data_IF_631572013360
#
_entry.id   IF_631572013360
#
_cell.length_a   1.000
_cell.length_b   1.000
_cell.length_c   1.000
_cell.angle_alpha   90.00
_cell.angle_beta   90.00
_cell.angle_gamma   90.00
#
_symmetry.space_group_name_H-M   'P 1'
#
loop_
_entity.id
_entity.type
_entity.pdbx_description
1 polymer ?
2 polymer ?
3 polymer ?
4 polymer ?
5 non-polymer ?
6 non-polymer ?
7 non-polymer ?
8 non-polymer ?
9 non-polymer ?
10 non-polymer ?
11 water ?
#
loop_
_entity_poly.entity_id
_entity_poly.type
_entity_poly.pdbx_seq_one_letter_code
_entity_poly.pdbx_strand_id
2 'polydeoxyribonucleotide' '(DC)(DG)(DG)(DC)(DA)(DT)(DA)(DC)(DG)' ?
3 'polydeoxyribonucleotide' '(DC)(DG)(DT)(DA)U' ?
4 'polydeoxyribonucleotide' '(DG)(DC)(DC)(DG)' ?
#
# COMPACT_ATOMS: atom_id res chain seq x y z
N UNK A 10 -13.58 0.12 -21.50
CA UNK A 10 -12.92 0.13 -20.18
C UNK A 10 -13.58 -0.86 -19.19
N UNK A 11 -12.89 -1.95 -18.82
CA UNK A 11 -13.54 -2.89 -17.92
C UNK A 11 -13.78 -2.33 -16.50
N UNK A 12 -14.65 -2.98 -15.74
CA UNK A 12 -15.12 -2.37 -14.51
C UNK A 12 -14.21 -2.62 -13.36
N UNK A 13 -13.40 -3.69 -13.43
CA UNK A 13 -12.46 -4.03 -12.32
C UNK A 13 -11.03 -3.55 -12.62
N UNK A 14 -10.30 -3.01 -11.63
CA UNK A 14 -8.99 -2.49 -11.95
C UNK A 14 -8.04 -3.60 -12.36
N UNK A 15 -8.30 -4.86 -11.99
CA UNK A 15 -7.32 -5.89 -12.32
C UNK A 15 -7.48 -6.36 -13.74
N UNK A 16 -8.46 -5.76 -14.42
CA UNK A 16 -8.76 -6.14 -15.82
C UNK A 16 -8.11 -5.20 -16.84
N UNK A 17 -7.32 -4.25 -16.36
CA UNK A 17 -6.77 -3.27 -17.26
C UNK A 17 -5.38 -2.81 -16.73
N UNK A 18 -4.45 -2.47 -17.63
CA UNK A 18 -3.15 -1.96 -17.19
C UNK A 18 -3.28 -0.60 -16.60
N UNK A 19 -2.60 -0.36 -15.47
CA UNK A 19 -2.58 0.98 -14.91
C UNK A 19 -1.14 1.36 -14.66
N UNK A 20 -0.61 2.27 -15.44
CA UNK A 20 0.82 2.59 -15.28
C UNK A 20 1.04 3.53 -14.08
N UNK A 21 2.30 3.68 -13.69
CA UNK A 21 2.61 4.54 -12.54
C UNK A 21 2.36 5.98 -12.80
N UNK A 22 2.76 6.38 -14.00
CA UNK A 22 2.48 7.77 -14.41
C UNK A 22 1.46 7.80 -15.55
N UNK A 23 0.66 8.86 -15.65
CA UNK A 23 -0.46 8.76 -16.57
C UNK A 23 -0.87 10.16 -17.03
N UNK A 24 -2.08 10.27 -17.60
CA UNK A 24 -2.46 11.51 -18.33
C UNK A 24 -3.59 12.28 -17.68
N UNK A 25 -3.91 11.90 -16.45
CA UNK A 25 -5.05 12.55 -15.73
C UNK A 25 -4.71 12.77 -14.29
N UNK A 26 -3.47 13.18 -14.07
CA UNK A 26 -2.97 13.23 -12.69
C UNK A 26 -3.79 14.14 -11.77
N UNK A 27 -4.09 15.36 -12.24
CA UNK A 27 -4.87 16.28 -11.42
C UNK A 27 -6.26 15.78 -11.08
N UNK A 28 -6.94 15.21 -12.06
CA UNK A 28 -8.30 14.73 -11.88
C UNK A 28 -8.28 13.57 -10.86
N UNK A 29 -7.34 12.64 -11.01
CA UNK A 29 -7.32 11.49 -10.10
C UNK A 29 -6.93 11.95 -8.68
N UNK A 30 -6.02 12.92 -8.56
CA UNK A 30 -5.65 13.38 -7.22
C UNK A 30 -6.87 14.00 -6.50
N UNK A 31 -7.67 14.76 -7.22
CA UNK A 31 -8.86 15.33 -6.59
C UNK A 31 -9.81 14.26 -6.12
N UNK A 32 -10.08 13.27 -6.95
CA UNK A 32 -11.00 12.22 -6.51
C UNK A 32 -10.43 11.48 -5.32
N UNK A 33 -9.11 11.31 -5.31
CA UNK A 33 -8.54 10.59 -4.18
C UNK A 33 -8.57 11.40 -2.87
N UNK A 34 -8.64 12.73 -2.95
CA UNK A 34 -8.90 13.51 -1.74
C UNK A 34 -10.29 13.19 -1.19
N UNK A 35 -11.29 13.10 -2.06
CA UNK A 35 -12.63 12.77 -1.59
C UNK A 35 -12.69 11.34 -1.05
N UNK A 36 -11.94 10.42 -1.66
CA UNK A 36 -11.89 9.05 -1.15
C UNK A 36 -11.31 9.03 0.25
N UNK A 37 -10.18 9.71 0.43
CA UNK A 37 -9.53 9.76 1.73
C UNK A 37 -10.46 10.36 2.77
N UNK A 38 -11.18 11.42 2.38
CA UNK A 38 -12.08 12.08 3.34
C UNK A 38 -13.22 11.16 3.76
N UNK A 39 -13.74 10.41 2.80
CA UNK A 39 -14.78 9.41 3.10
C UNK A 39 -14.29 8.38 4.11
N UNK A 40 -13.04 7.96 3.96
CA UNK A 40 -12.45 7.02 4.90
C UNK A 40 -12.37 7.60 6.30
N UNK A 41 -12.02 8.87 6.39
CA UNK A 41 -11.93 9.50 7.70
C UNK A 41 -13.29 9.55 8.40
N UNK A 42 -14.35 9.50 7.61
CA UNK A 42 -15.70 9.50 8.16
C UNK A 42 -16.26 8.10 8.27
N UNK A 43 -15.45 7.08 8.02
CA UNK A 43 -15.94 5.70 8.15
C UNK A 43 -16.81 5.24 7.00
N UNK A 44 -16.80 5.94 5.88
CA UNK A 44 -17.66 5.54 4.75
C UNK A 44 -16.84 4.75 3.74
N UNK A 45 -16.70 3.44 3.97
CA UNK A 45 -15.82 2.65 3.10
C UNK A 45 -16.41 2.47 1.70
N UNK A 46 -17.74 2.48 1.56
CA UNK A 46 -18.32 2.36 0.23
C UNK A 46 -17.99 3.55 -0.65
N UNK A 47 -18.17 4.76 -0.13
CA UNK A 47 -17.90 5.97 -0.91
C UNK A 47 -16.35 6.07 -1.17
N UNK A 48 -15.54 5.73 -0.18
CA UNK A 48 -14.07 5.68 -0.40
C UNK A 48 -13.76 4.80 -1.59
N UNK A 49 -14.40 3.63 -1.62
CA UNK A 49 -14.10 2.70 -2.71
C UNK A 49 -14.51 3.26 -4.06
N UNK A 50 -15.68 3.88 -4.15
CA UNK A 50 -16.10 4.34 -5.47
C UNK A 50 -15.20 5.46 -5.97
N UNK A 51 -14.84 6.42 -5.09
CA UNK A 51 -13.95 7.49 -5.48
C UNK A 51 -12.57 6.95 -5.85
N UNK A 52 -12.05 5.97 -5.09
CA UNK A 52 -10.78 5.32 -5.47
C UNK A 52 -10.89 4.68 -6.84
N UNK A 53 -12.00 3.96 -7.09
CA UNK A 53 -12.16 3.27 -8.37
C UNK A 53 -12.28 4.28 -9.50
N UNK A 54 -13.04 5.36 -9.29
CA UNK A 54 -13.16 6.38 -10.32
C UNK A 54 -11.80 7.02 -10.60
N UNK A 55 -11.05 7.33 -9.55
CA UNK A 55 -9.69 7.85 -9.77
C UNK A 55 -8.89 6.89 -10.59
N UNK A 56 -8.96 5.61 -10.24
CA UNK A 56 -8.12 4.61 -10.92
C UNK A 56 -8.50 4.46 -12.40
N UNK A 57 -9.79 4.55 -12.69
CA UNK A 57 -10.20 4.51 -14.11
C UNK A 57 -9.48 5.62 -14.90
N UNK A 58 -9.43 6.80 -14.35
CA UNK A 58 -8.73 7.87 -15.08
C UNK A 58 -7.25 7.59 -15.26
N UNK A 59 -6.63 6.95 -14.27
CA UNK A 59 -5.22 6.58 -14.44
C UNK A 59 -5.01 5.62 -15.60
N UNK A 60 -6.05 4.87 -15.98
CA UNK A 60 -5.93 3.79 -16.96
C UNK A 60 -6.22 4.31 -18.40
N UNK A 61 -6.66 5.54 -18.50
CA UNK A 61 -7.00 6.12 -19.80
C UNK A 61 -5.77 6.44 -20.63
N UNK A 62 -5.90 6.42 -21.96
CA UNK A 62 -4.70 6.58 -22.78
C UNK A 62 -4.36 8.04 -23.07
N UNK A 63 -5.21 8.98 -22.67
CA UNK A 63 -4.93 10.39 -22.93
C UNK A 63 -5.73 11.29 -21.95
N UNK A 64 -5.48 12.62 -21.94
CA UNK A 64 -6.19 13.45 -20.96
C UNK A 64 -7.69 13.54 -21.22
N UNK A 65 -8.49 13.51 -20.14
CA UNK A 65 -9.90 13.86 -20.27
C UNK A 65 -9.96 15.39 -20.44
N UNK A 66 -10.56 15.89 -21.53
CA UNK A 66 -10.66 17.34 -21.74
C UNK A 66 -12.10 17.84 -21.76
N UNK A 67 -13.05 16.95 -21.97
CA UNK A 67 -14.45 17.35 -21.98
C UNK A 67 -15.28 16.37 -21.25
N UNK A 68 -16.40 16.83 -20.71
CA UNK A 68 -17.24 16.00 -19.85
C UNK A 68 -17.75 14.78 -20.60
N UNK A 69 -18.03 14.92 -21.87
CA UNK A 69 -18.56 13.78 -22.61
C UNK A 69 -17.62 12.60 -22.64
N UNK A 70 -16.34 12.82 -22.40
CA UNK A 70 -15.41 11.68 -22.44
C UNK A 70 -15.64 10.74 -21.23
N UNK A 71 -16.40 11.17 -20.24
CA UNK A 71 -16.72 10.33 -19.09
C UNK A 71 -17.86 9.34 -19.37
N UNK A 72 -18.60 9.59 -20.44
CA UNK A 72 -19.77 8.77 -20.75
C UNK A 72 -19.32 7.34 -21.01
N UNK A 73 -19.98 6.42 -20.35
CA UNK A 73 -19.60 5.04 -20.55
C UNK A 73 -18.51 4.52 -19.64
N UNK A 74 -17.77 5.40 -18.95
CA UNK A 74 -16.72 4.93 -18.04
C UNK A 74 -17.30 4.38 -16.76
N UNK A 75 -16.81 3.24 -16.32
CA UNK A 75 -17.35 2.71 -15.07
C UNK A 75 -16.97 3.53 -13.85
N UNK A 76 -17.84 3.57 -12.84
CA UNK A 76 -17.64 4.31 -11.58
C UNK A 76 -17.72 5.80 -11.69
N UNK A 77 -18.18 6.31 -12.84
CA UNK A 77 -18.46 7.73 -12.95
C UNK A 77 -19.96 8.06 -12.99
N UNK A 78 -20.50 8.43 -11.85
CA UNK A 78 -21.91 8.82 -11.75
C UNK A 78 -22.04 10.32 -11.55
N UNK A 79 -23.15 10.72 -10.93
CA UNK A 79 -23.39 12.16 -10.76
C UNK A 79 -22.26 12.85 -10.00
N UNK A 80 -21.83 12.25 -8.90
CA UNK A 80 -20.92 12.94 -8.02
C UNK A 80 -19.51 13.05 -8.64
N UNK A 81 -18.92 11.94 -9.09
CA UNK A 81 -17.57 11.99 -9.61
C UNK A 81 -17.50 12.77 -10.90
N UNK A 82 -18.58 12.71 -11.68
CA UNK A 82 -18.60 13.45 -12.94
C UNK A 82 -18.67 14.95 -12.66
N UNK A 83 -19.39 15.33 -11.63
CA UNK A 83 -19.48 16.74 -11.26
C UNK A 83 -18.13 17.27 -10.78
N UNK A 84 -17.40 16.46 -10.02
CA UNK A 84 -16.09 16.84 -9.59
C UNK A 84 -15.20 17.14 -10.81
N UNK A 85 -15.20 16.25 -11.77
CA UNK A 85 -14.37 16.42 -12.97
C UNK A 85 -14.83 17.64 -13.78
N UNK A 86 -16.14 17.82 -13.86
CA UNK A 86 -16.71 18.91 -14.65
C UNK A 86 -16.19 20.23 -14.11
N UNK A 87 -16.20 20.38 -12.78
CA UNK A 87 -15.74 21.62 -12.17
C UNK A 87 -14.25 21.83 -12.35
N UNK A 88 -13.49 20.75 -12.24
CA UNK A 88 -12.07 20.88 -12.50
C UNK A 88 -11.83 21.27 -13.96
N UNK A 89 -12.56 20.69 -14.91
CA UNK A 89 -12.34 21.04 -16.32
C UNK A 89 -12.72 22.49 -16.59
N UNK A 90 -13.77 22.98 -15.95
CA UNK A 90 -14.28 24.31 -16.26
C UNK A 90 -13.53 25.40 -15.51
N UNK A 91 -13.17 25.16 -14.25
CA UNK A 91 -12.63 26.21 -13.40
C UNK A 91 -11.26 25.92 -12.82
N UNK A 92 -10.72 24.72 -13.04
CA UNK A 92 -9.40 24.38 -12.49
C UNK A 92 -9.39 23.96 -11.03
N UNK A 93 -10.54 24.08 -10.38
CA UNK A 93 -10.70 23.69 -8.99
C UNK A 93 -12.11 23.15 -8.77
N UNK A 94 -12.28 22.28 -7.76
CA UNK A 94 -13.59 21.74 -7.42
C UNK A 94 -13.89 22.23 -6.04
N UNK A 95 -14.98 22.99 -5.87
CA UNK A 95 -15.19 23.63 -4.60
C UNK A 95 -15.24 22.63 -3.46
N UNK A 96 -15.87 21.47 -3.71
CA UNK A 96 -15.99 20.46 -2.62
C UNK A 96 -14.63 19.97 -2.15
N UNK A 97 -13.78 19.70 -3.14
CA UNK A 97 -12.44 19.24 -2.87
C UNK A 97 -11.66 20.25 -2.09
N UNK A 98 -11.78 21.53 -2.47
CA UNK A 98 -11.04 22.56 -1.75
C UNK A 98 -11.56 22.73 -0.33
N UNK A 99 -12.86 22.60 -0.15
CA UNK A 99 -13.41 22.70 1.18
C UNK A 99 -12.86 21.58 2.06
N UNK A 100 -12.81 20.35 1.54
CA UNK A 100 -12.21 19.24 2.29
C UNK A 100 -10.77 19.57 2.65
N UNK A 101 -9.99 19.98 1.65
CA UNK A 101 -8.58 20.28 1.87
C UNK A 101 -8.37 21.28 3.01
N UNK A 102 -9.22 22.30 3.08
CA UNK A 102 -9.08 23.36 4.08
C UNK A 102 -9.58 22.98 5.46
N UNK A 103 -10.41 21.94 5.58
CA UNK A 103 -11.10 21.69 6.79
C UNK A 103 -10.17 21.22 7.90
N UNK A 104 -10.52 21.65 9.10
CA UNK A 104 -9.74 21.29 10.27
C UNK A 104 -9.85 19.77 10.46
N UNK A 105 -11.00 19.23 10.16
CA UNK A 105 -11.21 17.81 10.35
C UNK A 105 -10.29 16.99 9.43
N UNK A 106 -10.31 17.31 8.14
CA UNK A 106 -9.48 16.59 7.21
C UNK A 106 -8.01 16.70 7.58
N UNK A 107 -7.52 17.92 7.81
CA UNK A 107 -6.10 18.09 8.07
C UNK A 107 -5.66 17.36 9.33
N UNK A 108 -6.48 17.39 10.38
CA UNK A 108 -6.04 16.73 11.60
C UNK A 108 -6.11 15.19 11.50
N UNK A 109 -7.16 14.66 10.91
CA UNK A 109 -7.29 13.22 10.70
C UNK A 109 -6.14 12.73 9.82
N UNK A 110 -5.79 13.50 8.81
CA UNK A 110 -4.63 13.14 7.97
C UNK A 110 -3.38 13.12 8.79
N UNK A 111 -3.11 14.20 9.56
CA UNK A 111 -1.93 14.25 10.41
C UNK A 111 -1.87 13.07 11.36
N UNK A 112 -2.98 12.80 12.02
CA UNK A 112 -2.95 11.76 13.06
C UNK A 112 -2.84 10.35 12.44
N UNK A 113 -3.63 10.06 11.41
CA UNK A 113 -3.54 8.71 10.80
C UNK A 113 -2.20 8.40 10.12
N UNK A 114 -1.48 9.44 9.71
CA UNK A 114 -0.12 9.27 9.23
C UNK A 114 0.83 8.73 10.28
N UNK A 115 0.49 8.86 11.57
CA UNK A 115 1.36 8.30 12.59
C UNK A 115 1.31 6.76 12.54
N UNK A 116 2.48 6.11 12.55
CA UNK A 116 2.55 4.67 12.69
C UNK A 116 2.00 4.25 14.05
N UNK A 117 0.93 3.46 14.06
CA UNK A 117 0.27 3.06 15.28
C UNK A 117 -1.07 3.74 15.51
N UNK A 118 -1.42 4.70 14.66
CA UNK A 118 -2.67 5.45 14.77
C UNK A 118 -3.52 5.18 13.53
N UNK A 119 -4.72 4.62 13.72
CA UNK A 119 -5.65 4.43 12.63
C UNK A 119 -6.80 5.42 12.69
N UNK A 120 -7.76 5.24 11.78
CA UNK A 120 -8.89 6.19 11.72
C UNK A 120 -9.62 6.23 13.06
N UNK A 121 -9.87 5.07 13.66
CA UNK A 121 -10.64 5.06 14.90
C UNK A 121 -9.90 5.78 16.02
N UNK A 122 -8.57 5.62 16.11
CA UNK A 122 -7.85 6.34 17.17
C UNK A 122 -7.82 7.84 16.91
N UNK A 123 -7.43 8.20 15.69
CA UNK A 123 -7.43 9.61 15.24
C UNK A 123 -8.76 10.30 15.54
N UNK A 124 -9.85 9.63 15.19
CA UNK A 124 -11.20 10.19 15.37
C UNK A 124 -11.49 10.49 16.85
N UNK A 125 -11.14 9.56 17.73
CA UNK A 125 -11.38 9.78 19.17
C UNK A 125 -10.54 10.94 19.70
N UNK A 126 -9.27 11.00 19.33
CA UNK A 126 -8.42 12.14 19.70
C UNK A 126 -8.99 13.48 19.18
N UNK A 127 -9.50 13.46 17.94
CA UNK A 127 -10.09 14.65 17.32
C UNK A 127 -11.24 15.11 18.20
N UNK A 128 -12.09 14.14 18.55
CA UNK A 128 -13.29 14.41 19.36
C UNK A 128 -12.95 14.87 20.78
N UNK A 129 -11.77 14.51 21.28
CA UNK A 129 -11.32 14.97 22.59
C UNK A 129 -10.70 16.38 22.49
N UNK A 130 -10.63 16.89 21.29
CA UNK A 130 -10.07 18.20 21.10
C UNK A 130 -8.62 18.24 20.69
N UNK A 131 -7.95 17.11 20.52
CA UNK A 131 -6.53 17.16 20.18
C UNK A 131 -6.35 17.54 18.71
N UNK A 132 -5.29 18.26 18.38
CA UNK A 132 -5.17 18.77 17.03
C UNK A 132 -3.78 18.59 16.45
N UNK A 133 -2.75 18.55 17.30
CA UNK A 133 -1.37 18.65 16.83
C UNK A 133 -0.48 17.52 17.38
N UNK A 134 0.70 17.34 16.79
CA UNK A 134 1.56 16.26 17.29
C UNK A 134 2.01 16.61 18.70
N UNK A 135 2.27 17.88 18.96
CA UNK A 135 2.69 18.28 20.33
C UNK A 135 1.56 18.08 21.33
N UNK A 136 0.31 18.18 20.88
CA UNK A 136 -0.79 17.81 21.77
C UNK A 136 -0.64 16.38 22.22
N UNK A 137 -0.14 15.53 21.35
CA UNK A 137 -0.09 14.11 21.66
C UNK A 137 1.10 13.87 22.58
N UNK A 138 2.20 14.53 22.27
CA UNK A 138 3.40 14.39 23.06
C UNK A 138 3.20 14.80 24.53
N UNK A 139 2.46 15.89 24.76
CA UNK A 139 2.11 16.38 26.11
C UNK A 139 1.23 15.44 26.94
N UNK A 140 1.00 14.21 26.48
CA UNK A 140 0.10 13.31 27.22
C UNK A 140 0.44 11.85 26.89
N UNK A 141 1.70 11.47 27.11
CA UNK A 141 2.27 10.25 26.54
C UNK A 141 1.74 9.05 27.25
N UNK A 142 1.08 9.26 28.39
CA UNK A 142 0.48 8.17 29.14
C UNK A 142 -0.70 7.61 28.35
N UNK A 143 -1.22 8.40 27.43
CA UNK A 143 -2.30 7.97 26.56
C UNK A 143 -1.85 7.16 25.32
N UNK A 144 -0.54 6.98 25.12
CA UNK A 144 -0.03 6.37 23.88
C UNK A 144 0.46 4.97 24.06
N UNK A 145 0.28 4.12 23.06
CA UNK A 145 0.89 2.80 23.10
C UNK A 145 2.36 2.93 22.78
N UNK A 146 3.14 1.89 23.05
CA UNK A 146 4.56 1.93 22.76
C UNK A 146 4.76 2.06 21.25
N UNK A 147 3.83 1.51 20.48
CA UNK A 147 3.90 1.56 19.03
C UNK A 147 3.71 3.00 18.60
N UNK A 148 2.70 3.63 19.20
CA UNK A 148 2.42 5.04 18.91
C UNK A 148 3.52 5.92 19.39
N UNK A 149 4.13 5.60 20.53
CA UNK A 149 5.25 6.40 20.99
C UNK A 149 6.39 6.38 19.96
N UNK A 150 6.63 5.20 19.39
CA UNK A 150 7.68 5.05 18.36
C UNK A 150 7.32 5.84 17.12
N UNK A 151 6.07 5.69 16.73
CA UNK A 151 5.54 6.38 15.57
C UNK A 151 5.69 7.88 15.74
N UNK A 152 5.44 8.39 16.95
CA UNK A 152 5.53 9.82 17.15
C UNK A 152 6.98 10.28 17.25
N UNK A 153 7.86 9.54 17.94
CA UNK A 153 9.27 9.98 18.00
C UNK A 153 9.90 10.01 16.65
N UNK A 154 9.57 9.04 15.81
CA UNK A 154 10.19 8.93 14.49
C UNK A 154 9.39 9.59 13.38
N UNK A 155 8.33 10.33 13.74
CA UNK A 155 7.38 10.79 12.72
C UNK A 155 8.05 11.66 11.66
N UNK A 156 9.00 12.53 12.08
CA UNK A 156 9.62 13.42 11.10
C UNK A 156 10.38 12.63 10.05
N UNK A 157 11.22 11.70 10.49
CA UNK A 157 11.99 10.90 9.53
C UNK A 157 11.03 10.06 8.68
N UNK A 158 10.00 9.53 9.32
CA UNK A 158 9.12 8.64 8.53
C UNK A 158 8.29 9.41 7.54
N UNK A 159 8.21 10.74 7.67
CA UNK A 159 7.52 11.57 6.71
C UNK A 159 8.38 11.94 5.51
N UNK A 160 9.68 11.65 5.56
CA UNK A 160 10.62 11.93 4.48
C UNK A 160 10.62 10.77 3.49
N UNK A 161 10.45 10.99 2.20
CA UNK A 161 10.38 9.85 1.27
C UNK A 161 11.67 9.03 1.27
N UNK A 162 11.48 7.70 1.25
CA UNK A 162 12.54 6.74 1.00
C UNK A 162 12.88 6.74 -0.49
N UNK A 163 14.18 6.75 -0.82
CA UNK A 163 14.59 6.72 -2.23
C UNK A 163 15.06 5.35 -2.67
N UNK A 164 15.09 5.14 -3.98
CA UNK A 164 15.51 3.87 -4.54
C UNK A 164 16.96 3.51 -4.09
N UNK A 165 17.82 4.51 -3.89
CA UNK A 165 19.17 4.25 -3.34
C UNK A 165 19.12 3.71 -1.93
N UNK A 166 18.19 4.23 -1.15
CA UNK A 166 18.08 3.72 0.19
C UNK A 166 17.70 2.24 0.15
N UNK A 167 16.86 1.89 -0.82
CA UNK A 167 16.29 0.53 -0.84
C UNK A 167 17.39 -0.51 -1.07
N UNK A 168 18.30 -0.21 -1.99
CA UNK A 168 19.36 -1.17 -2.28
C UNK A 168 20.26 -1.39 -1.09
N UNK A 169 20.54 -0.31 -0.35
CA UNK A 169 21.34 -0.46 0.87
C UNK A 169 20.64 -1.32 1.91
N UNK A 170 19.36 -1.05 2.19
CA UNK A 170 18.56 -1.89 3.07
C UNK A 170 18.47 -3.38 2.59
N UNK A 171 18.30 -3.61 1.30
CA UNK A 171 18.20 -4.98 0.85
C UNK A 171 19.50 -5.72 1.17
N UNK A 172 20.66 -5.10 0.93
CA UNK A 172 21.90 -5.81 1.22
C UNK A 172 21.98 -6.16 2.70
N UNK A 173 21.54 -5.24 3.55
CA UNK A 173 21.59 -5.46 4.98
C UNK A 173 20.67 -6.61 5.38
N UNK A 174 19.45 -6.62 4.84
CA UNK A 174 18.49 -7.68 5.18
C UNK A 174 18.98 -9.04 4.70
N UNK A 175 19.57 -9.08 3.51
CA UNK A 175 20.12 -10.33 2.98
C UNK A 175 21.22 -10.92 3.85
N UNK A 176 22.02 -10.04 4.44
CA UNK A 176 23.10 -10.50 5.28
C UNK A 176 22.51 -11.19 6.48
N UNK A 177 21.52 -10.59 7.14
CA UNK A 177 20.95 -11.23 8.32
C UNK A 177 20.20 -12.50 7.93
N UNK A 178 19.54 -12.47 6.79
CA UNK A 178 18.73 -13.64 6.34
C UNK A 178 19.66 -14.79 6.02
N UNK A 179 20.80 -14.46 5.41
CA UNK A 179 21.82 -15.46 5.10
C UNK A 179 22.37 -16.18 6.32
N UNK A 180 22.50 -15.48 7.46
CA UNK A 180 22.97 -16.15 8.67
C UNK A 180 21.86 -16.91 9.29
N UNK A 181 20.64 -16.38 9.16
CA UNK A 181 19.55 -17.02 9.86
C UNK A 181 19.20 -18.33 9.19
N UNK A 182 19.33 -18.35 7.88
CA UNK A 182 18.99 -19.58 7.12
C UNK A 182 19.66 -19.54 5.77
N UNK A 183 20.82 -20.17 5.65
CA UNK A 183 21.52 -20.20 4.36
C UNK A 183 20.59 -20.70 3.25
N UNK A 184 20.64 -20.01 2.10
CA UNK A 184 19.79 -20.32 0.98
C UNK A 184 18.49 -19.56 0.94
N UNK A 185 18.11 -18.88 2.02
CA UNK A 185 16.89 -18.11 1.99
C UNK A 185 17.08 -16.91 1.07
N UNK A 186 15.98 -16.45 0.48
CA UNK A 186 16.06 -15.36 -0.51
C UNK A 186 15.25 -14.18 -0.04
N UNK A 187 15.60 -13.01 -0.57
CA UNK A 187 14.93 -11.75 -0.20
C UNK A 187 14.44 -11.13 -1.48
N UNK A 188 13.15 -10.84 -1.58
CA UNK A 188 12.57 -10.22 -2.79
C UNK A 188 11.96 -8.85 -2.46
N UNK A 189 12.32 -7.81 -3.21
CA UNK A 189 11.67 -6.52 -3.00
C UNK A 189 10.24 -6.54 -3.47
N UNK A 190 9.30 -6.11 -2.63
CA UNK A 190 7.91 -6.08 -3.08
C UNK A 190 7.33 -4.68 -2.89
N UNK A 191 6.04 -4.57 -2.69
CA UNK A 191 5.44 -3.25 -2.49
C UNK A 191 5.63 -2.25 -3.65
N UNK A 192 5.50 -0.97 -3.36
CA UNK A 192 5.51 0.06 -4.39
C UNK A 192 6.78 0.12 -5.18
N UNK A 193 7.93 -0.16 -4.53
CA UNK A 193 9.18 -0.14 -5.33
C UNK A 193 9.16 -1.22 -6.40
N UNK A 194 8.55 -2.38 -6.12
CA UNK A 194 8.52 -3.40 -7.18
C UNK A 194 7.65 -2.97 -8.37
N UNK A 195 6.65 -2.12 -8.11
CA UNK A 195 5.82 -1.54 -9.17
C UNK A 195 6.51 -0.43 -9.93
N UNK A 196 7.76 -0.10 -9.59
CA UNK A 196 8.51 0.93 -10.28
C UNK A 196 8.53 2.28 -9.62
N UNK A 197 7.93 2.43 -8.44
CA UNK A 197 8.02 3.73 -7.75
C UNK A 197 9.45 4.16 -7.48
N UNK A 198 9.71 5.47 -7.59
CA UNK A 198 11.07 5.92 -7.41
C UNK A 198 11.28 6.37 -5.95
N UNK A 199 10.17 6.59 -5.26
CA UNK A 199 10.16 6.92 -3.83
C UNK A 199 9.10 6.16 -3.12
N UNK A 200 9.16 6.17 -1.80
CA UNK A 200 8.13 5.49 -1.04
C UNK A 200 8.21 5.92 0.41
N UNK A 201 7.25 5.48 1.20
CA UNK A 201 7.33 5.80 2.63
C UNK A 201 7.68 4.58 3.47
N UNK A 202 8.00 3.48 2.83
CA UNK A 202 8.38 2.25 3.51
C UNK A 202 8.96 1.30 2.47
N UNK A 203 9.74 0.34 2.92
CA UNK A 203 10.31 -0.67 2.01
C UNK A 203 9.71 -2.02 2.41
N UNK A 204 9.28 -2.81 1.43
CA UNK A 204 8.63 -4.10 1.71
C UNK A 204 9.46 -5.24 1.17
N UNK A 205 9.72 -6.27 1.99
CA UNK A 205 10.50 -7.43 1.48
C UNK A 205 9.77 -8.71 1.76
N UNK A 206 9.95 -9.70 0.89
CA UNK A 206 9.31 -10.99 1.05
C UNK A 206 10.43 -12.02 1.08
N UNK A 207 10.39 -12.88 2.08
CA UNK A 207 11.52 -13.81 2.31
C UNK A 207 11.03 -15.24 2.17
N UNK A 208 11.79 -16.14 1.50
CA UNK A 208 11.36 -17.53 1.45
C UNK A 208 12.61 -18.42 1.36
N UNK A 209 12.39 -19.71 1.15
CA UNK A 209 13.53 -20.63 1.00
C UNK A 209 13.06 -21.70 0.02
N UNK A 210 13.94 -22.13 -0.91
CA UNK A 210 13.51 -23.09 -1.97
C UNK A 210 13.09 -24.45 -1.42
N UNK A 211 13.45 -24.79 -0.21
CA UNK A 211 13.02 -26.08 0.37
C UNK A 211 11.81 -25.89 1.31
N UNK A 212 10.63 -26.36 0.85
CA UNK A 212 9.41 -26.18 1.61
C UNK A 212 9.57 -26.62 3.05
N UNK A 213 9.24 -25.72 3.95
CA UNK A 213 9.28 -25.98 5.38
C UNK A 213 10.54 -25.39 6.05
N UNK A 214 11.61 -25.17 5.29
CA UNK A 214 12.82 -24.65 5.92
C UNK A 214 12.55 -23.23 6.45
N UNK A 215 11.51 -22.57 5.95
CA UNK A 215 11.31 -21.17 6.36
C UNK A 215 10.60 -21.07 7.67
N UNK A 216 10.10 -22.20 8.20
CA UNK A 216 9.43 -22.21 9.51
C UNK A 216 10.36 -21.62 10.57
N UNK A 217 9.84 -20.71 11.39
CA UNK A 217 10.63 -20.08 12.46
C UNK A 217 11.69 -19.10 12.05
N UNK A 218 11.66 -18.68 10.79
CA UNK A 218 12.72 -17.87 10.28
C UNK A 218 12.68 -16.41 10.74
N UNK A 219 11.51 -15.82 10.77
CA UNK A 219 11.49 -14.39 11.02
C UNK A 219 12.08 -13.99 12.41
N UNK A 220 11.79 -14.75 13.48
CA UNK A 220 12.46 -14.38 14.75
C UNK A 220 13.95 -14.42 14.63
N UNK A 221 14.48 -15.39 13.88
CA UNK A 221 15.91 -15.48 13.80
C UNK A 221 16.49 -14.30 13.05
N UNK A 222 15.77 -13.86 12.01
CA UNK A 222 16.18 -12.68 11.28
C UNK A 222 16.13 -11.43 12.16
N UNK A 223 15.07 -11.28 12.93
CA UNK A 223 14.88 -10.02 13.67
C UNK A 223 15.99 -9.94 14.72
N UNK A 224 16.30 -11.09 15.34
CA UNK A 224 17.30 -11.11 16.42
C UNK A 224 18.64 -10.69 15.88
N UNK A 225 18.95 -11.12 14.68
CA UNK A 225 20.19 -10.78 14.08
C UNK A 225 20.26 -9.31 13.68
N UNK A 226 19.18 -8.80 13.08
CA UNK A 226 19.14 -7.37 12.77
C UNK A 226 19.29 -6.54 14.04
N UNK A 227 18.60 -6.96 15.10
CA UNK A 227 18.63 -6.23 16.37
C UNK A 227 20.05 -6.23 16.94
N UNK A 228 20.74 -7.35 16.80
CA UNK A 228 22.12 -7.46 17.28
C UNK A 228 23.08 -6.58 16.50
N UNK A 229 22.78 -6.31 15.24
CA UNK A 229 23.61 -5.42 14.48
C UNK A 229 23.28 -3.94 14.76
N UNK A 230 22.33 -3.67 15.66
CA UNK A 230 22.01 -2.31 16.04
C UNK A 230 21.16 -1.61 15.00
N UNK A 231 20.53 -2.36 14.09
CA UNK A 231 19.78 -1.77 12.99
C UNK A 231 18.32 -1.46 13.25
N UNK A 232 17.77 -2.00 14.33
CA UNK A 232 16.37 -1.93 14.58
C UNK A 232 16.08 -0.88 15.62
N UNK A 233 15.39 0.18 15.22
CA UNK A 233 14.93 1.19 16.17
C UNK A 233 13.63 0.78 16.83
N UNK A 234 12.80 0.01 16.14
CA UNK A 234 11.54 -0.46 16.71
C UNK A 234 11.09 -1.73 16.00
N UNK A 235 10.59 -2.70 16.76
CA UNK A 235 9.74 -3.74 16.22
C UNK A 235 8.91 -4.34 17.35
N UNK A 236 7.90 -5.11 16.97
CA UNK A 236 7.02 -5.77 17.93
C UNK A 236 7.58 -7.11 18.39
N UNK A 257 6.02 -15.77 14.21
CA UNK A 257 5.24 -14.81 13.42
C UNK A 257 5.67 -14.82 11.95
N UNK A 258 4.79 -14.33 11.07
CA UNK A 258 5.00 -14.28 9.61
C UNK A 258 5.34 -12.89 9.08
N UNK A 259 4.99 -11.84 9.82
CA UNK A 259 5.11 -10.47 9.33
C UNK A 259 5.72 -9.64 10.43
N UNK A 260 6.64 -8.74 10.07
CA UNK A 260 7.26 -7.85 11.06
C UNK A 260 7.22 -6.43 10.54
N UNK A 261 6.64 -5.50 11.32
CA UNK A 261 6.61 -4.11 10.89
C UNK A 261 7.66 -3.35 11.70
N UNK A 262 8.77 -2.99 11.04
CA UNK A 262 9.94 -2.47 11.74
C UNK A 262 10.18 -1.00 11.40
N UNK A 263 10.95 -0.36 12.28
CA UNK A 263 11.63 0.88 11.96
C UNK A 263 13.14 0.60 12.01
N UNK A 264 13.81 0.81 10.88
CA UNK A 264 15.21 0.53 10.68
C UNK A 264 16.01 1.82 10.80
N UNK A 265 17.25 1.66 11.23
CA UNK A 265 18.25 2.72 11.21
C UNK A 265 19.00 2.64 9.88
N UNK A 266 18.78 3.61 9.00
CA UNK A 266 19.44 3.71 7.73
C UNK A 266 20.52 4.78 7.68
N UNK A 267 21.75 4.36 7.36
CA UNK A 267 22.89 5.27 7.11
C UNK A 267 22.58 6.40 6.16
N UNK A 268 23.07 7.57 6.54
CA UNK A 268 22.98 8.80 5.77
C UNK A 268 24.38 9.45 5.86
N UNK A 269 24.67 10.41 4.97
CA UNK A 269 25.98 11.08 5.04
C UNK A 269 26.24 11.74 6.40
N UNK A 270 27.09 11.11 7.21
CA UNK A 270 27.49 11.66 8.49
C UNK A 270 26.49 11.44 9.62
N UNK A 271 25.43 10.68 9.32
CA UNK A 271 24.39 10.46 10.28
C UNK A 271 23.51 9.25 9.86
N UNK A 272 22.23 9.30 10.12
CA UNK A 272 21.32 8.19 9.68
C UNK A 272 19.89 8.70 9.71
N UNK A 273 18.94 7.89 9.22
CA UNK A 273 17.54 8.26 9.44
C UNK A 273 16.67 7.01 9.65
N UNK A 274 15.56 7.18 10.34
CA UNK A 274 14.62 6.07 10.61
C UNK A 274 13.85 5.77 9.33
N UNK A 275 13.69 4.48 8.99
CA UNK A 275 12.93 4.07 7.79
C UNK A 275 11.99 2.91 8.16
N UNK A 276 10.73 2.99 7.73
CA UNK A 276 9.82 1.88 7.93
C UNK A 276 10.16 0.72 6.95
N UNK A 277 10.27 -0.50 7.48
CA UNK A 277 10.60 -1.69 6.65
C UNK A 277 9.70 -2.78 7.09
N UNK A 278 9.02 -3.45 6.16
CA UNK A 278 8.19 -4.59 6.46
C UNK A 278 8.85 -5.85 5.94
N UNK A 279 8.90 -6.87 6.80
CA UNK A 279 9.48 -8.16 6.44
C UNK A 279 8.39 -9.20 6.52
N UNK A 280 8.28 -10.04 5.49
CA UNK A 280 7.24 -11.05 5.43
C UNK A 280 7.90 -12.36 5.05
N UNK A 281 7.51 -13.45 5.70
CA UNK A 281 8.06 -14.78 5.31
C UNK A 281 6.93 -15.62 4.74
N UNK A 282 7.20 -16.38 3.67
CA UNK A 282 6.21 -17.32 3.18
C UNK A 282 6.89 -18.58 2.75
N UNK A 283 6.19 -19.70 2.84
CA UNK A 283 6.71 -20.97 2.29
C UNK A 283 6.78 -20.92 0.76
N UNK A 284 7.74 -21.58 0.12
CA UNK A 284 7.89 -21.39 -1.34
C UNK A 284 6.64 -21.83 -2.10
N UNK A 285 5.88 -22.79 -1.60
CA UNK A 285 4.59 -23.18 -2.22
C UNK A 285 3.65 -21.99 -2.34
N UNK A 286 3.74 -21.07 -1.40
CA UNK A 286 2.81 -19.94 -1.34
C UNK A 286 3.41 -18.67 -1.93
N UNK A 287 4.68 -18.75 -2.32
CA UNK A 287 5.44 -17.52 -2.67
C UNK A 287 4.77 -16.68 -3.79
N UNK A 288 4.21 -17.35 -4.81
CA UNK A 288 3.58 -16.50 -5.87
C UNK A 288 2.40 -15.74 -5.33
N UNK A 289 1.64 -16.38 -4.46
CA UNK A 289 0.50 -15.68 -3.90
C UNK A 289 0.96 -14.55 -2.99
N UNK A 290 2.02 -14.77 -2.24
CA UNK A 290 2.46 -13.72 -1.32
C UNK A 290 3.10 -12.58 -2.11
N UNK A 291 3.86 -12.94 -3.13
CA UNK A 291 4.45 -11.95 -4.02
C UNK A 291 3.34 -11.08 -4.65
N UNK A 292 2.32 -11.76 -5.14
CA UNK A 292 1.21 -11.01 -5.80
C UNK A 292 0.55 -10.12 -4.75
N UNK A 293 0.29 -10.73 -3.59
CA UNK A 293 -0.42 -10.01 -2.54
C UNK A 293 0.32 -8.83 -1.94
N UNK A 294 1.65 -8.90 -1.90
CA UNK A 294 2.44 -7.80 -1.29
C UNK A 294 2.96 -6.82 -2.32
N UNK A 295 2.67 -7.05 -3.60
CA UNK A 295 3.19 -6.13 -4.63
C UNK A 295 2.16 -5.04 -4.97
N UNK A 296 0.90 -5.33 -4.68
CA UNK A 296 -0.06 -4.20 -4.72
C UNK A 296 -0.44 -3.83 -6.18
N UNK A 297 -0.97 -2.61 -6.39
CA UNK A 297 -1.33 -1.68 -5.34
C UNK A 297 -2.41 -2.21 -4.42
N UNK A 298 -2.67 -1.46 -3.36
CA UNK A 298 -3.69 -1.90 -2.40
C UNK A 298 -5.03 -2.00 -3.14
N UNK A 299 -5.37 -0.96 -3.89
CA UNK A 299 -6.63 -1.08 -4.65
C UNK A 299 -6.60 -2.22 -5.66
N UNK A 300 -5.45 -2.40 -6.33
CA UNK A 300 -5.36 -3.55 -7.27
C UNK A 300 -5.70 -4.87 -6.55
N UNK A 301 -5.14 -5.08 -5.34
CA UNK A 301 -5.38 -6.34 -4.62
C UNK A 301 -6.88 -6.50 -4.20
N UNK A 302 -7.47 -5.44 -3.69
CA UNK A 302 -8.89 -5.48 -3.36
C UNK A 302 -9.71 -5.84 -4.58
N UNK A 303 -9.42 -5.19 -5.73
CA UNK A 303 -10.18 -5.44 -6.96
C UNK A 303 -9.96 -6.84 -7.49
N UNK A 304 -8.72 -7.30 -7.40
CA UNK A 304 -8.41 -8.69 -7.81
C UNK A 304 -9.14 -9.72 -6.93
N UNK A 305 -9.15 -9.50 -5.61
CA UNK A 305 -9.88 -10.44 -4.74
C UNK A 305 -11.40 -10.34 -4.98
N UNK A 306 -11.88 -9.12 -5.19
CA UNK A 306 -13.31 -8.95 -5.48
C UNK A 306 -13.69 -9.66 -6.78
N UNK A 307 -12.84 -9.52 -7.79
CA UNK A 307 -13.04 -10.16 -9.09
C UNK A 307 -13.04 -11.68 -8.94
N UNK A 308 -12.02 -12.17 -8.26
CA UNK A 308 -11.89 -13.60 -8.02
C UNK A 308 -13.17 -14.16 -7.45
N UNK A 309 -13.64 -13.55 -6.36
CA UNK A 309 -14.80 -14.11 -5.61
C UNK A 309 -16.10 -13.89 -6.39
N UNK A 310 -16.34 -12.67 -6.84
CA UNK A 310 -17.62 -12.33 -7.45
C UNK A 310 -17.76 -12.85 -8.88
N UNK A 311 -16.69 -12.84 -9.67
CA UNK A 311 -16.79 -13.22 -11.07
C UNK A 311 -16.41 -14.67 -11.35
N UNK A 312 -15.46 -15.23 -10.59
CA UNK A 312 -14.97 -16.59 -10.80
C UNK A 312 -15.33 -17.56 -9.68
N UNK A 313 -15.85 -17.05 -8.56
CA UNK A 313 -16.27 -17.87 -7.44
C UNK A 313 -15.13 -18.56 -6.71
N UNK A 314 -13.93 -17.98 -6.81
CA UNK A 314 -12.71 -18.45 -6.18
C UNK A 314 -12.28 -17.47 -5.08
N UNK A 315 -11.67 -17.96 -4.00
CA UNK A 315 -11.35 -17.10 -2.88
C UNK A 315 -9.82 -16.90 -2.83
N UNK A 316 -9.39 -15.66 -2.97
CA UNK A 316 -7.96 -15.33 -3.12
C UNK A 316 -7.45 -14.67 -1.85
N UNK A 317 -6.27 -15.05 -1.37
CA UNK A 317 -5.56 -14.25 -0.39
C UNK A 317 -4.07 -14.37 -0.62
N UNK A 318 -3.25 -13.84 0.30
CA UNK A 318 -1.79 -13.89 0.05
C UNK A 318 -1.19 -15.24 0.34
N UNK A 319 -2.05 -16.22 0.68
CA UNK A 319 -1.59 -17.59 0.87
C UNK A 319 -1.97 -18.55 -0.26
N UNK A 320 -3.00 -18.25 -1.06
CA UNK A 320 -3.53 -19.27 -1.92
C UNK A 320 -4.81 -18.83 -2.58
N UNK A 321 -5.34 -19.71 -3.41
CA UNK A 321 -6.54 -19.46 -4.18
C UNK A 321 -7.39 -20.72 -4.05
N UNK A 322 -8.55 -20.54 -3.43
CA UNK A 322 -9.41 -21.66 -3.03
C UNK A 322 -10.67 -21.77 -3.87
N UNK A 323 -10.93 -23.00 -4.34
CA UNK A 323 -12.19 -23.32 -5.00
C UNK A 323 -13.09 -23.92 -3.91
N UNK A 324 -14.11 -23.17 -3.47
CA UNK A 324 -14.94 -23.57 -2.34
C UNK A 324 -15.95 -24.64 -2.71
N UNK A 325 -16.10 -24.92 -4.01
CA UNK A 325 -16.95 -26.02 -4.47
C UNK A 325 -16.20 -27.35 -4.43
N UNK A 326 -15.01 -27.40 -5.05
CA UNK A 326 -14.19 -28.59 -4.99
C UNK A 326 -13.42 -28.72 -3.68
N UNK A 327 -13.36 -27.66 -2.89
CA UNK A 327 -12.60 -27.65 -1.63
C UNK A 327 -11.12 -27.95 -1.89
N UNK A 328 -10.57 -27.30 -2.90
CA UNK A 328 -9.18 -27.50 -3.30
C UNK A 328 -8.49 -26.15 -3.48
N UNK A 329 -7.18 -26.16 -3.25
CA UNK A 329 -6.34 -24.98 -3.47
C UNK A 329 -5.60 -25.12 -4.80
N UNK A 330 -5.49 -24.02 -5.52
CA UNK A 330 -4.78 -24.01 -6.80
C UNK A 330 -3.28 -23.86 -6.56
N UNK A 331 -2.50 -24.79 -7.08
CA UNK A 331 -1.05 -24.69 -6.96
C UNK A 331 -0.59 -23.68 -8.00
N UNK A 332 0.24 -22.75 -7.57
CA UNK A 332 0.78 -21.78 -8.51
C UNK A 332 2.29 -21.78 -8.40
N UNK A 333 2.96 -21.75 -9.56
CA UNK A 333 4.42 -21.65 -9.58
C UNK A 333 4.89 -20.25 -9.92
N UNK A 334 3.98 -19.34 -10.27
CA UNK A 334 4.31 -17.99 -10.70
C UNK A 334 3.08 -17.10 -10.57
N UNK A 335 3.31 -15.78 -10.56
CA UNK A 335 2.20 -14.88 -10.68
C UNK A 335 1.47 -15.11 -12.03
N UNK A 336 2.23 -15.36 -13.10
CA UNK A 336 1.58 -15.72 -14.34
C UNK A 336 0.53 -16.83 -14.17
N UNK A 337 0.86 -17.89 -13.44
CA UNK A 337 -0.11 -18.97 -13.13
C UNK A 337 -1.40 -18.40 -12.54
N UNK A 338 -1.24 -17.44 -11.63
CA UNK A 338 -2.43 -16.98 -10.92
C UNK A 338 -3.35 -16.17 -11.82
N UNK A 339 -2.78 -15.28 -12.61
CA UNK A 339 -3.59 -14.54 -13.58
C UNK A 339 -4.26 -15.53 -14.53
N UNK A 340 -3.52 -16.55 -14.99
CA UNK A 340 -4.21 -17.52 -15.88
C UNK A 340 -5.37 -18.27 -15.18
N UNK A 341 -5.22 -18.66 -13.93
CA UNK A 341 -6.29 -19.40 -13.26
C UNK A 341 -7.53 -18.53 -12.98
N UNK A 342 -7.32 -17.23 -12.92
CA UNK A 342 -8.44 -16.28 -12.85
C UNK A 342 -8.97 -15.82 -14.17
N UNK A 343 -8.44 -16.33 -15.29
CA UNK A 343 -8.88 -15.85 -16.62
C UNK A 343 -8.60 -14.38 -16.95
N UNK A 344 -7.52 -13.80 -16.41
CA UNK A 344 -7.17 -12.42 -16.63
C UNK A 344 -5.90 -12.36 -17.45
N UNK A 345 -5.77 -11.37 -18.33
CA UNK A 345 -4.49 -11.18 -18.98
C UNK A 345 -3.42 -10.80 -17.95
N UNK A 346 -2.21 -11.31 -18.15
CA UNK A 346 -1.12 -11.04 -17.18
C UNK A 346 -0.79 -9.52 -17.16
N UNK A 347 -0.58 -8.94 -15.96
CA UNK A 347 -0.12 -7.56 -15.81
C UNK A 347 1.15 -7.58 -14.99
N UNK A 348 2.25 -7.07 -15.56
CA UNK A 348 3.47 -6.97 -14.78
C UNK A 348 3.24 -5.97 -13.65
N UNK A 349 4.11 -5.96 -12.62
CA UNK A 349 3.93 -5.07 -11.47
C UNK A 349 3.78 -3.64 -11.82
N UNK A 350 4.54 -3.19 -12.83
CA UNK A 350 4.50 -1.78 -13.17
C UNK A 350 3.18 -1.38 -13.89
N UNK A 351 2.31 -2.35 -14.17
CA UNK A 351 0.96 -2.03 -14.66
C UNK A 351 -0.10 -2.34 -13.64
N UNK A 352 0.30 -2.48 -12.33
CA UNK A 352 -0.67 -2.75 -11.31
C UNK A 352 -0.85 -1.53 -10.42
N UNK A 353 -0.56 -0.35 -10.96
CA UNK A 353 -0.63 0.87 -10.15
C UNK A 353 -2.03 1.47 -10.12
N UNK A 354 -3.01 0.63 -9.77
CA UNK A 354 -4.40 1.09 -9.72
C UNK A 354 -4.60 2.08 -8.64
#
# INVERSE_FOLDING_TARGET
GSAAASPAWMPAYACQRPTPLTHHNTGLSEALEILAEAAGFEGSEGRLLTFCRAASVLKALPSPVTTLSQLQGLPHFGEHSSRVVQELLEHGVCEEVERVRRSERYQTMKLFTQIFGVGVKTADRWYREGLRTLDDLREQPQKLTQQQKAGLQHHQDLSTPVLRSDVDALQQVVEEAVGQALPGATVTLTGGFRRGKLQGHDVDFLITHPKEGQEAGLLPRVMCRLQDQGLILYHQHQHSCCESPTRLAQQSHMDAFERSFCIFRLPQPGSWKAVRVDLVVAPVSQFPFALLGWTGSKLFQRELRRFSRKEKGLWLNSHGLFDPEQKTFFQAASEEDIFRHLGLEYLPPEQRNA
#
